data_IF_509556284625
#
_entry.id   IF_509556284625
#
_cell.length_a   1.000
_cell.length_b   1.000
_cell.length_c   1.000
_cell.angle_alpha   90.00
_cell.angle_beta   90.00
_cell.angle_gamma   90.00
#
_symmetry.space_group_name_H-M   'P 1'
#
loop_
_entity.id
_entity.type
_entity.pdbx_description
1 polymer ?
#
# COMPACT_ATOMS: atom_id res chain seq x y z
N UNK A 1 18.95 5.78 1.05
CA UNK A 1 17.54 5.95 0.80
C UNK A 1 16.58 4.65 1.01
N UNK A 2 15.48 4.65 1.70
CA UNK A 2 15.16 3.37 1.57
C UNK A 2 13.78 4.16 0.82
N UNK A 3 13.24 3.14 -0.41
CA UNK A 3 12.10 3.61 -1.27
C UNK A 3 10.93 3.50 -0.49
N UNK A 4 10.15 4.69 -0.41
CA UNK A 4 8.75 5.25 0.31
C UNK A 4 8.18 3.94 -0.19
N UNK A 5 8.06 3.78 -1.60
CA UNK A 5 7.30 2.93 -1.97
C UNK A 5 7.44 1.18 -1.87
N UNK A 6 8.73 1.06 -1.48
CA UNK A 6 8.94 0.15 -0.68
C UNK A 6 8.46 -0.54 0.51
N UNK A 7 8.31 0.39 1.55
CA UNK A 7 7.51 0.40 2.53
C UNK A 7 6.07 0.19 2.44
N UNK A 8 5.54 1.23 1.51
CA UNK A 8 3.86 0.97 1.47
C UNK A 8 3.55 -0.59 0.90
N UNK A 9 4.54 -0.98 -0.61
CA UNK A 9 4.33 -2.63 -0.49
C UNK A 9 4.85 -3.85 0.54
N UNK A 10 5.73 -3.34 1.46
CA UNK A 10 6.10 -3.98 2.86
C UNK A 10 4.54 -4.13 3.78
N UNK A 11 3.76 -2.98 3.77
CA UNK A 11 2.51 -2.78 4.51
C UNK A 11 1.61 -3.84 3.94
N UNK A 12 1.24 -3.66 2.65
CA UNK A 12 0.15 -4.11 1.89
C UNK A 12 0.51 -5.57 1.79
N UNK A 13 1.60 -6.35 1.52
CA UNK A 13 2.17 -7.55 1.40
C UNK A 13 1.93 -8.15 2.89
N UNK A 14 2.24 -7.55 3.66
CA UNK A 14 1.78 -8.00 4.95
C UNK A 14 0.61 -8.21 5.36
N UNK A 15 -0.47 -7.46 4.98
CA UNK A 15 -1.64 -7.75 4.71
C UNK A 15 -1.96 -8.96 4.21
N UNK A 16 -1.77 -9.19 2.79
CA UNK A 16 -1.92 -10.07 1.77
C UNK A 16 -1.30 -11.35 2.37
N UNK A 17 -0.96 -11.38 2.94
CA UNK A 17 0.34 -12.55 3.88
C UNK A 17 -0.86 -12.84 5.08
N UNK A 18 -0.93 -11.99 6.25
CA UNK A 18 -2.14 -12.18 6.81
C UNK A 18 -3.10 -13.09 6.54
N UNK A 19 -3.57 -13.06 5.18
CA UNK A 19 -5.42 -13.34 4.78
C UNK A 19 -5.66 -12.47 4.69
N UNK A 20 -6.02 -11.60 4.32
CA UNK A 20 -6.43 -10.24 4.66
C UNK A 20 -7.76 -10.48 3.30
N UNK A 21 -8.99 -10.35 3.59
CA UNK A 21 -9.87 -10.57 2.23
C UNK A 21 -10.07 -8.68 1.94
N UNK A 22 -10.26 -7.65 2.53
CA UNK A 22 -10.53 -6.40 1.77
C UNK A 22 -8.86 -5.97 3.01
N UNK A 23 -8.22 -5.22 1.97
CA UNK A 23 -7.37 -3.79 2.26
C UNK A 23 -7.98 -2.70 1.86
N UNK A 24 -7.57 -1.43 2.28
CA UNK A 24 -7.61 -0.47 2.13
C UNK A 24 -5.70 0.55 2.55
N UNK A 25 -6.08 0.73 1.76
CA UNK A 25 -4.57 2.12 1.59
C UNK A 25 -4.59 3.19 1.48
N UNK A 26 -4.47 4.27 2.43
CA UNK A 26 -4.47 5.65 2.16
C UNK A 26 -3.65 6.34 2.72
N UNK A 27 -3.14 7.34 1.16
CA UNK A 27 -1.72 7.96 1.00
C UNK A 27 -1.86 9.78 0.91
N UNK A 28 -1.65 10.10 2.06
CA UNK A 28 -1.20 11.38 2.23
C UNK A 28 0.20 11.90 1.52
N UNK A 29 0.14 12.90 0.27
CA UNK A 29 1.89 13.52 0.35
C UNK A 29 1.72 15.30 0.46
N UNK A 30 2.16 15.50 1.48
CA UNK A 30 2.05 17.09 1.39
C UNK A 30 3.44 17.24 2.22
N UNK A 31 4.08 18.18 1.82
CA UNK A 31 4.93 19.43 2.64
C UNK A 31 6.45 18.01 2.71
N UNK A 32 6.69 17.26 1.55
CA UNK A 32 8.09 16.60 1.35
C UNK A 32 7.81 15.15 2.03
N UNK A 33 6.57 14.93 3.23
CA UNK A 33 6.37 14.02 3.55
C UNK A 33 4.94 13.26 3.50
N UNK A 34 5.14 10.89 3.28
CA UNK A 34 4.21 10.88 2.73
C UNK A 34 3.82 10.17 3.89
N UNK A 35 2.18 10.53 4.40
CA UNK A 35 1.38 9.32 5.42
C UNK A 35 1.01 8.78 4.72
N UNK A 36 1.03 7.33 5.40
CA UNK A 36 0.24 6.16 5.11
C UNK A 36 -0.39 5.50 6.30
N UNK A 37 -1.57 4.59 5.75
CA UNK A 37 -2.44 4.13 6.46
C UNK A 37 -2.91 3.17 5.84
N UNK A 38 -2.35 2.38 5.90
CA UNK A 38 -3.13 0.70 5.90
C UNK A 38 -4.00 -0.17 6.77
N UNK A 39 -5.46 -0.08 5.71
CA UNK A 39 -6.13 -0.90 7.34
C UNK A 39 -6.39 -2.14 6.56
N UNK A 40 -6.89 -3.31 7.19
CA UNK A 40 -7.49 -4.45 6.90
C UNK A 40 -9.14 -5.16 7.94
N UNK A 41 -9.04 -6.33 7.11
CA UNK A 41 -10.12 -6.84 8.28
C UNK A 41 -9.66 -7.44 9.26
N UNK A 42 -8.66 -7.51 9.70
CA UNK A 42 -8.03 -8.53 10.75
C UNK A 42 -8.17 -9.72 11.44
N UNK A 43 -7.96 -10.21 10.52
CA UNK A 43 -8.69 -11.91 10.53
C UNK A 43 -7.26 -12.44 11.22
N UNK A 44 -6.03 -12.14 10.91
CA UNK A 44 -5.42 -12.88 11.37
C UNK A 44 -4.22 -12.35 13.02
N UNK A 45 -3.90 -13.37 13.51
CA UNK A 45 -3.60 -13.17 15.00
C UNK A 45 -2.22 -12.28 15.25
N UNK A 46 -2.20 -11.43 15.75
CA UNK A 46 -1.36 -9.83 16.27
C UNK A 46 0.04 -10.77 17.62
N UNK A 47 1.26 -10.89 17.30
CA UNK A 47 1.95 -10.60 17.90
C UNK A 47 2.02 -9.71 19.57
N UNK A 48 2.21 -10.44 20.37
CA UNK A 48 2.70 -9.10 21.60
C UNK A 48 3.59 -8.46 21.04
N UNK A 49 5.11 -8.13 20.72
CA UNK A 49 5.48 -7.62 19.70
C UNK A 49 5.54 -7.87 18.54
N UNK A 50 4.54 -6.82 17.53
CA UNK A 50 5.02 -7.03 15.96
C UNK A 50 5.89 -6.04 15.67
N UNK A 51 6.36 -5.61 15.71
CA UNK A 51 7.42 -4.84 15.43
C UNK A 51 9.06 -5.39 15.58
N UNK A 52 9.35 -6.13 16.92
CA UNK A 52 10.63 -6.98 16.92
C UNK A 52 10.79 -7.87 15.44
N UNK A 53 12.14 -7.69 15.44
CA UNK A 53 12.56 -8.49 14.54
C UNK A 53 12.22 -10.43 14.39
N UNK A 54 12.21 -11.04 13.27
CA UNK A 54 12.01 -12.25 13.84
C UNK A 54 10.17 -12.59 14.36
N UNK A 55 9.46 -11.75 14.93
CA UNK A 55 8.02 -11.88 15.29
C UNK A 55 7.01 -12.29 13.96
N UNK A 56 6.88 -13.34 13.84
CA UNK A 56 5.85 -13.48 13.15
C UNK A 56 5.24 -14.80 13.66
N UNK A 57 3.75 -14.91 13.16
CA UNK A 57 3.22 -15.87 13.92
C UNK A 57 3.06 -17.18 13.09
N UNK A 58 3.97 -16.95 11.84
CA UNK A 58 3.91 -17.67 10.85
C UNK A 58 5.15 -18.72 10.61
N UNK A 59 6.46 -18.96 11.56
CA UNK A 59 7.00 -19.29 11.66
C UNK A 59 8.45 -18.93 11.60
N UNK A 60 9.60 -19.48 11.79
CA UNK A 60 11.62 -18.90 11.56
C UNK A 60 11.58 -18.19 9.95
N UNK A 61 12.30 -17.12 9.96
CA UNK A 61 12.42 -16.76 9.14
C UNK A 61 12.06 -15.16 8.62
N UNK A 62 10.16 -15.38 9.38
CA UNK A 62 9.76 -13.99 9.07
C UNK A 62 9.54 -13.13 10.07
N UNK A 63 9.49 -11.91 9.53
CA UNK A 63 8.59 -11.11 10.77
C UNK A 63 9.86 -9.98 10.28
N UNK A 64 10.55 -9.51 9.66
CA UNK A 64 11.45 -8.46 9.35
C UNK A 64 10.72 -6.98 8.80
N UNK A 65 9.27 -7.25 7.92
CA UNK A 65 8.46 -6.52 7.19
C UNK A 65 8.25 -5.28 8.15
N UNK A 66 7.59 -5.39 9.21
CA UNK A 66 7.04 -4.45 10.19
C UNK A 66 8.52 -3.60 10.99
N UNK A 67 9.21 -4.20 11.19
CA UNK A 67 11.10 -3.51 11.96
C UNK A 67 11.81 -3.21 11.27
N UNK A 68 11.39 -3.15 9.58
CA UNK A 68 12.25 -2.09 8.86
C UNK A 68 11.09 -0.86 8.27
N UNK A 69 9.97 -1.15 8.65
CA UNK A 69 9.25 0.33 8.53
C UNK A 69 9.21 0.36 9.88
N UNK A 70 8.82 0.23 10.95
CA UNK A 70 9.53 0.75 12.37
C UNK A 70 11.11 1.94 12.23
N UNK A 71 11.83 0.84 11.61
CA UNK A 71 13.21 1.75 11.60
C UNK A 71 13.55 2.60 10.55
N UNK A 72 13.07 2.41 9.63
CA UNK A 72 12.98 3.56 8.44
C UNK A 72 12.55 4.42 8.07
N UNK A 73 11.07 4.70 9.55
CA UNK A 73 10.18 5.90 10.00
C UNK A 73 11.17 6.39 10.92
N UNK A 74 12.34 6.26 11.59
CA UNK A 74 12.59 6.69 12.77
C UNK A 74 11.50 6.74 13.81
N UNK A 75 10.30 5.11 14.27
CA UNK A 75 9.88 5.08 14.56
C UNK A 75 8.11 6.04 14.53
N UNK A 76 8.29 6.75 13.32
CA UNK A 76 7.14 6.93 13.30
C UNK A 76 6.07 6.07 12.54
N UNK A 77 5.90 5.16 13.33
CA UNK A 77 4.94 3.94 12.85
C UNK A 77 4.32 3.54 13.98
N UNK A 78 2.85 3.11 13.90
CA UNK A 78 2.25 2.69 14.83
C UNK A 78 1.32 1.36 14.19
N UNK A 79 0.91 0.20 14.48
CA UNK A 79 0.19 -0.69 14.32
C UNK A 79 -0.84 -0.72 15.18
N UNK A 80 -2.17 -1.12 15.10
CA UNK A 80 -3.16 -1.18 15.97
C UNK A 80 -4.09 -1.77 15.99
N UNK A 81 -4.70 -2.63 16.18
CA UNK A 81 -5.72 -4.13 16.10
C UNK A 81 -6.99 -3.67 16.84
N UNK A 82 -8.11 -3.94 16.26
CA UNK A 82 -9.25 -3.79 16.91
C UNK A 82 -10.16 -4.96 16.51
N UNK A 83 -11.76 -5.53 17.00
CA UNK A 83 -12.09 -7.10 16.95
C UNK A 83 -12.37 -7.28 15.37
N UNK A 84 -12.01 -5.82 14.48
CA UNK A 84 -12.81 -6.00 12.94
C UNK A 84 -11.86 -5.40 12.24
N UNK A 85 -10.38 -5.26 12.52
CA UNK A 85 -9.54 -4.61 11.68
C UNK A 85 -8.67 -4.54 12.16
N UNK A 86 -7.33 -4.73 11.74
CA UNK A 86 -5.79 -4.15 11.96
C UNK A 86 -5.43 -2.86 11.05
N UNK A 87 -4.68 -1.99 11.74
CA UNK A 87 -4.54 -0.37 10.95
C UNK A 87 -2.66 -0.47 11.39
N UNK A 88 -2.15 -0.47 10.31
CA UNK A 88 -0.91 -0.14 10.19
C UNK A 88 -1.03 1.79 9.98
N UNK A 89 -0.21 2.73 10.52
CA UNK A 89 -0.03 3.86 10.24
C UNK A 89 1.75 3.85 10.70
N UNK A 90 1.87 5.07 9.33
CA UNK A 90 3.34 5.59 9.39
C UNK A 90 3.32 6.60 8.13
N UNK A 91 4.82 7.48 8.55
CA UNK A 91 5.46 8.70 7.63
C UNK A 91 6.70 8.19 7.57
N UNK A 92 6.75 8.33 6.30
CA UNK A 92 7.99 8.33 5.77
C UNK A 92 8.58 9.82 5.09
N UNK A 93 9.93 10.40 4.45
CA UNK A 93 9.78 11.18 3.21
C UNK A 93 9.17 10.60 2.05
N UNK A 94 8.79 12.05 1.33
CA UNK A 94 8.93 11.67 -0.38
C UNK A 94 10.27 12.30 -0.69
N UNK A 95 10.70 10.50 -1.14
CA UNK A 95 12.10 10.70 -1.91
C UNK A 95 11.98 10.45 -3.03
N UNK A 96 10.36 11.01 -4.01
CA UNK A 96 10.16 10.48 -5.98
C UNK A 96 10.08 9.36 -6.03
N UNK A 97 9.37 8.55 -5.29
CA UNK A 97 9.52 6.85 -5.26
C UNK A 97 8.02 6.59 -5.06
N UNK A 98 7.17 7.71 -5.40
CA UNK A 98 5.86 7.41 -5.20
C UNK A 98 5.47 7.44 -6.92
N UNK A 99 5.95 7.84 -7.61
CA UNK A 99 5.28 7.66 -9.18
C UNK A 99 5.95 6.30 -9.55
N UNK A 100 6.93 5.59 -8.93
CA UNK A 100 6.72 4.21 -9.90
C UNK A 100 5.71 2.61 -8.38
N UNK A 101 5.42 3.42 -7.71
CA UNK A 101 4.71 2.97 -6.50
C UNK A 101 3.25 2.11 -7.15
N UNK A 102 2.71 3.21 -8.29
CA UNK A 102 1.42 2.24 -9.31
C UNK A 102 2.34 1.43 -9.57
N UNK A 103 3.17 1.43 -10.41
CA UNK A 103 3.62 -0.11 -11.36
C UNK A 103 3.57 -1.09 -10.41
N UNK A 104 4.23 -0.87 -8.87
CA UNK A 104 4.39 -2.07 -8.29
C UNK A 104 3.11 -2.53 -7.59
N UNK A 105 2.13 -1.48 -7.00
CA UNK A 105 0.65 -2.14 -6.65
C UNK A 105 -0.21 -2.63 -7.74
N UNK A 106 0.14 -2.86 -8.84
CA UNK A 106 -0.86 -3.41 -9.74
C UNK A 106 -0.86 -5.10 -9.48
N UNK A 107 0.44 -5.95 -9.84
CA UNK A 107 0.06 -7.10 -9.05
C UNK A 107 -0.58 -7.66 -7.64
N UNK A 108 -0.82 -6.65 -7.22
CA UNK A 108 -1.01 -6.85 -5.33
C UNK A 108 -2.75 -7.10 -5.57
N UNK A 109 -3.18 -5.84 -6.44
CA UNK A 109 -4.50 -5.87 -6.89
C UNK A 109 -5.14 -7.39 -7.77
N UNK A 110 -4.27 -8.20 -8.36
CA UNK A 110 -4.70 -9.28 -8.90
C UNK A 110 -5.06 -10.04 -7.22
N UNK A 111 -4.24 -10.28 -6.35
CA UNK A 111 -4.18 -10.88 -5.12
C UNK A 111 -5.01 -10.80 -4.16
N UNK A 112 -5.36 -9.48 -3.94
CA UNK A 112 -6.34 -9.03 -3.34
C UNK A 112 -7.75 -8.33 -4.18
N UNK A 113 -8.27 -8.70 -4.53
CA UNK A 113 -9.53 -7.81 -5.81
C UNK A 113 -10.51 -6.82 -4.72
N UNK A 114 -10.70 -7.03 -3.26
CA UNK A 114 -11.24 -6.15 -2.78
C UNK A 114 -10.02 -4.73 -2.34
N UNK A 115 -8.59 -5.21 -2.90
CA UNK A 115 -8.05 -4.18 -2.82
C UNK A 115 -8.29 -2.70 -2.57
N UNK A 116 -8.00 -1.64 -2.25
CA UNK A 116 -8.55 -0.08 -2.41
C UNK A 116 -6.94 0.63 -2.10
N UNK A 117 -6.81 1.55 -3.27
CA UNK A 117 -5.96 2.27 -2.65
C UNK A 117 -5.89 3.91 -3.07
N UNK A 118 -6.15 4.70 -1.86
CA UNK A 118 -6.58 6.10 -2.06
C UNK A 118 -5.14 6.71 -2.18
N UNK A 119 -4.99 7.90 -3.11
CA UNK A 119 -3.48 8.65 -2.87
C UNK A 119 -3.99 10.17 -3.08
N UNK A 120 -3.56 10.69 -2.05
CA UNK A 120 -4.32 12.66 -2.02
C UNK A 120 -3.20 13.35 -2.00
N UNK A 121 -3.00 14.36 -2.93
CA UNK A 121 -1.76 15.14 -3.52
C UNK A 121 -2.85 16.70 -3.17
N UNK A 122 -1.98 17.31 -3.62
CA UNK A 122 -2.44 19.47 -3.02
C UNK A 122 -3.44 19.02 -4.39
N UNK A 123 -3.25 18.10 -5.95
CA UNK A 123 -4.41 18.78 -7.48
C UNK A 123 -4.96 17.94 -6.99
N UNK A 124 -5.41 16.81 -5.55
CA UNK A 124 -6.40 15.74 -5.42
C UNK A 124 -6.60 14.41 -5.30
N UNK A 125 -7.38 13.74 -4.82
CA UNK A 125 -7.87 12.23 -4.62
C UNK A 125 -8.05 11.78 -5.54
N UNK A 126 -6.84 10.50 -6.21
CA UNK A 126 -7.03 9.61 -6.97
C UNK A 126 -7.20 8.53 -5.95
N UNK A 127 -8.07 7.95 -6.35
CA UNK A 127 -8.90 6.42 -5.50
C UNK A 127 -8.75 5.29 -7.05
N UNK A 128 -8.09 3.84 -6.61
CA UNK A 128 -7.91 3.52 -7.46
C UNK A 128 -8.35 1.67 -6.72
N UNK A 129 -8.77 1.11 -7.56
CA UNK A 129 -9.76 -0.60 -7.18
C UNK A 129 -9.66 -1.28 -8.09
N UNK A 130 -9.53 -2.74 -8.02
CA UNK A 130 -9.41 -3.25 -9.37
C UNK A 130 -11.02 -3.70 -10.49
N UNK A 131 -11.94 -2.69 -9.92
CA UNK A 131 -12.97 -2.83 -10.54
C UNK A 131 -12.92 -1.86 -11.37
N UNK A 132 -12.60 -0.63 -11.13
CA UNK A 132 -11.89 0.94 -11.77
C UNK A 132 -10.34 0.51 -12.88
N UNK A 133 -9.98 -0.81 -12.37
CA UNK A 133 -8.80 -1.40 -13.12
C UNK A 133 -9.66 -1.93 -14.44
N UNK A 134 -10.52 -2.33 -14.10
CA UNK A 134 -11.43 -3.41 -14.83
C UNK A 134 -12.08 -2.48 -16.14
N UNK A 135 -12.95 -1.36 -15.58
CA UNK A 135 -13.78 -0.48 -16.87
C UNK A 135 -12.39 -0.25 -17.30
N UNK A 136 -11.71 0.11 -16.90
CA UNK A 136 -10.64 1.13 -17.94
C UNK A 136 -9.65 -0.04 -18.70
N UNK A 137 -10.25 -1.68 -18.68
CA UNK A 137 -9.18 -2.30 -19.53
C UNK A 137 -7.84 -2.78 -19.25
N UNK A 138 -7.55 -2.22 -18.10
CA UNK A 138 -6.13 -1.87 -17.06
C UNK A 138 -6.04 -3.13 -15.89
N UNK A 139 -6.39 -4.18 -16.32
CA UNK A 139 -6.71 -5.69 -15.41
C UNK A 139 -4.92 -6.31 -15.74
N UNK A 140 -4.40 -6.16 -15.11
CA UNK A 140 -2.88 -6.60 -15.53
C UNK A 140 -2.62 -7.75 -15.29
N UNK A 141 -2.71 -8.45 -16.68
CA UNK A 141 -1.44 -9.47 -16.59
C UNK A 141 -0.68 -9.34 -17.41
N UNK A 142 -0.80 -8.88 -19.20
CA UNK A 142 0.33 -8.40 -20.14
C UNK A 142 0.67 -6.84 -20.26
N UNK A 143 2.22 -6.87 -20.56
CA UNK A 143 2.53 -5.61 -20.95
C UNK A 143 1.75 -4.74 -21.70
N UNK A 144 0.76 -4.85 -22.04
CA UNK A 144 0.06 -3.80 -22.72
C UNK A 144 -0.72 -3.44 -21.42
N UNK A 145 -1.49 -4.18 -20.69
CA UNK A 145 -2.25 -3.49 -19.28
C UNK A 145 -1.42 -3.03 -18.01
N UNK A 146 -0.22 -3.08 -17.86
CA UNK A 146 1.16 -2.10 -17.40
C UNK A 146 0.95 -0.80 -18.16
N UNK A 147 1.17 -0.88 -19.29
CA UNK A 147 1.00 0.38 -20.24
C UNK A 147 -0.21 1.24 -19.98
N UNK A 148 -1.63 0.35 -20.08
CA UNK A 148 -2.89 1.16 -19.89
C UNK A 148 -3.06 1.97 -18.57
N UNK A 149 -2.38 1.14 -17.53
CA UNK A 149 -2.74 1.72 -16.24
C UNK A 149 -1.68 2.67 -16.13
N UNK A 150 -0.28 2.78 -16.82
CA UNK A 150 0.73 4.12 -16.65
C UNK A 150 0.20 4.91 -17.13
N UNK A 151 -0.26 5.15 -18.49
CA UNK A 151 -1.18 6.13 -19.19
C UNK A 151 -2.74 6.55 -18.37
N UNK A 152 -3.16 5.86 -17.66
CA UNK A 152 -4.40 6.34 -16.37
C UNK A 152 -4.04 6.91 -15.23
N UNK A 153 -3.15 6.25 -14.59
CA UNK A 153 -1.96 7.23 -13.44
C UNK A 153 -1.45 8.69 -14.20
N UNK A 154 -0.68 8.86 -14.97
CA UNK A 154 0.03 9.88 -15.33
C UNK A 154 -1.27 10.86 -15.92
N UNK A 155 -2.64 10.63 -16.65
CA UNK A 155 -3.68 11.23 -17.36
C UNK A 155 -4.26 11.70 -15.72
N UNK A 156 -5.07 10.79 -14.69
CA UNK A 156 -4.91 11.32 -13.23
C UNK A 156 -4.44 12.58 -12.67
N UNK A 157 -3.07 12.06 -12.84
CA UNK A 157 -2.06 13.28 -12.15
C UNK A 157 -1.79 14.59 -12.49
N UNK A 158 -2.34 15.17 -14.16
CA UNK A 158 -2.31 15.88 -15.03
C UNK A 158 -3.86 16.55 -14.73
N UNK A 159 -4.86 15.91 -14.27
CA UNK A 159 -6.06 16.22 -13.80
C UNK A 159 -6.74 16.22 -15.03
N UNK A 160 -6.77 15.36 -16.14
CA UNK A 160 -6.93 15.07 -17.47
C UNK A 160 -8.75 14.28 -17.01
N UNK A 161 -9.97 14.96 -17.46
CA UNK A 161 -10.92 13.94 -17.20
C UNK A 161 -11.01 13.03 -18.54
N UNK A 162 -11.01 11.91 -17.98
CA UNK A 162 -10.80 10.71 -19.11
C UNK A 162 -12.45 10.04 -18.50
N UNK A 163 -13.45 11.21 -19.54
CA UNK A 163 -14.95 10.91 -19.35
C UNK A 163 -15.19 9.63 -19.55
#
# INVERSE_FOLDING_TARGET
MHDTAALILEAVMNSIEAGASSISVRIAVENGSVSVITEDDGNAPMSSDPFREGSSTKGEGRGRGLSIIKEKTDGRCRLTRGEKKTVLCFTAEDDGSMDDLFSALLPLFNLNKAMTVSIKRSSGEIVVSHAELEKRGAVPVSAQGIKAFRTFVNGLEKGENYG
#
